data_IF_970522284737
#
_entry.id   IF_970522284737
#
_cell.length_a   1.000
_cell.length_b   1.000
_cell.length_c   1.000
_cell.angle_alpha   90.00
_cell.angle_beta   90.00
_cell.angle_gamma   90.00
#
_symmetry.space_group_name_H-M   'P 1'
#
loop_
_entity.id
_entity.type
_entity.pdbx_description
1 polymer ?
#
# COMPACT_ATOMS: atom_id res chain seq x y z
N UNK A 1 -1.75 -1.44 -7.71
CA UNK A 1 -0.03 -0.30 -7.70
C UNK A 1 -0.06 0.36 -8.69
N UNK A 2 -0.43 -0.08 -10.67
CA UNK A 2 0.05 0.60 -11.51
C UNK A 2 -1.03 2.39 -11.68
N UNK A 3 -2.17 2.03 -11.31
CA UNK A 3 -2.82 3.79 -11.35
C UNK A 3 -2.23 4.28 -10.23
N UNK A 4 -1.71 3.64 -9.04
CA UNK A 4 -0.91 4.43 -7.99
C UNK A 4 0.45 5.22 -8.53
N UNK A 5 1.61 4.62 -9.04
CA UNK A 5 2.45 4.74 -9.67
C UNK A 5 2.37 5.91 -10.50
N UNK A 6 1.43 5.79 -11.49
CA UNK A 6 1.21 6.78 -12.73
C UNK A 6 0.74 7.74 -11.98
N UNK A 7 -0.12 8.08 -10.63
CA UNK A 7 -0.09 9.10 -9.68
C UNK A 7 1.10 9.65 -9.02
N UNK A 8 1.47 8.99 -9.05
CA UNK A 8 3.08 9.19 -8.01
C UNK A 8 3.94 9.61 -8.79
N UNK A 9 3.75 9.48 -10.20
CA UNK A 9 4.88 9.80 -11.18
C UNK A 9 4.25 11.68 -11.30
N UNK A 10 3.03 11.74 -11.89
CA UNK A 10 2.39 12.54 -11.94
C UNK A 10 2.97 14.32 -10.48
N UNK A 11 3.00 13.60 -9.39
CA UNK A 11 3.20 14.56 -8.32
C UNK A 11 4.57 14.24 -7.81
N UNK A 12 5.43 13.33 -8.48
CA UNK A 12 6.98 13.83 -8.39
C UNK A 12 7.38 14.64 -9.58
N UNK A 13 6.54 14.92 -10.65
CA UNK A 13 6.79 15.75 -11.82
C UNK A 13 8.43 14.50 -12.68
N UNK A 14 7.20 13.18 -12.65
CA UNK A 14 8.15 12.40 -13.91
C UNK A 14 7.65 11.88 -14.81
N UNK A 15 7.96 11.71 -15.91
CA UNK A 15 6.75 10.82 -17.26
C UNK A 15 5.48 9.79 -16.00
N UNK A 16 4.68 10.23 -16.39
CA UNK A 16 3.71 9.25 -15.45
C UNK A 16 3.41 8.03 -16.95
N UNK A 17 3.91 7.62 -17.75
CA UNK A 17 3.99 6.40 -18.41
C UNK A 17 5.02 5.49 -17.93
N UNK A 18 6.19 6.18 -17.74
CA UNK A 18 7.37 5.38 -17.06
C UNK A 18 6.50 5.28 -15.65
N UNK A 19 6.27 5.53 -15.06
CA UNK A 19 5.03 4.87 -13.50
C UNK A 19 4.61 4.35 -13.58
N UNK A 20 4.12 4.32 -14.96
CA UNK A 20 3.16 3.07 -15.09
C UNK A 20 3.63 1.82 -15.21
N UNK A 21 4.79 2.20 -16.11
CA UNK A 21 5.87 0.62 -16.63
C UNK A 21 6.36 0.24 -15.09
N UNK A 22 6.48 0.96 -14.57
CA UNK A 22 6.95 0.63 -13.11
C UNK A 22 6.25 -0.14 -12.17
N UNK A 23 5.25 0.58 -12.37
CA UNK A 23 4.12 -0.18 -11.88
C UNK A 23 3.24 -1.36 -11.92
N UNK A 24 3.75 -1.34 -13.61
CA UNK A 24 3.62 -3.34 -13.98
C UNK A 24 4.63 -4.06 -13.61
N UNK A 25 5.52 -3.89 -14.06
CA UNK A 25 7.19 -4.34 -13.72
C UNK A 25 7.30 -5.10 -11.96
N UNK A 26 6.26 -4.31 -11.73
CA UNK A 26 6.08 -4.67 -9.95
C UNK A 26 5.07 -5.40 -9.39
N UNK A 27 4.11 -6.04 -10.50
CA UNK A 27 3.28 -7.20 -10.69
C UNK A 27 3.40 -8.18 -11.89
N UNK A 28 4.42 -8.16 -12.88
CA UNK A 28 4.71 -8.93 -13.92
C UNK A 28 4.30 -9.82 -13.70
N UNK A 29 3.62 -11.12 -14.47
CA UNK A 29 3.13 -12.17 -14.11
C UNK A 29 4.29 -13.24 -14.25
N UNK A 30 5.18 -12.87 -14.42
CA UNK A 30 6.87 -14.05 -14.03
C UNK A 30 7.16 -13.80 -12.77
N UNK A 31 6.22 -12.63 -12.13
CA UNK A 31 6.53 -12.59 -10.25
C UNK A 31 5.36 -13.86 -9.64
N UNK A 32 5.76 -14.09 -8.77
CA UNK A 32 4.73 -14.92 -8.21
C UNK A 32 3.95 -14.28 -7.49
N UNK A 33 2.58 -14.30 -7.58
CA UNK A 33 1.68 -13.50 -6.58
C UNK A 33 1.32 -13.29 -5.47
N UNK A 34 2.06 -12.42 -5.04
CA UNK A 34 2.29 -11.72 -3.14
C UNK A 34 1.16 -12.79 -2.62
N UNK A 35 -0.24 -13.27 -3.18
CA UNK A 35 -1.88 -13.40 -2.50
C UNK A 35 -1.57 -15.25 -2.02
N UNK A 36 -0.36 -15.83 -3.56
CA UNK A 36 -0.16 -17.18 -3.31
C UNK A 36 1.19 -17.78 -2.28
N UNK A 37 2.18 -16.27 -1.74
CA UNK A 37 3.20 -16.78 -0.86
C UNK A 37 2.83 -17.11 0.51
N UNK A 38 1.57 -16.59 0.98
CA UNK A 38 1.06 -17.15 2.50
C UNK A 38 0.70 -18.36 2.28
N UNK A 39 -0.06 -19.19 0.98
CA UNK A 39 -0.43 -20.66 1.22
C UNK A 39 0.65 -21.48 0.41
N UNK A 40 1.41 -20.64 -0.22
CA UNK A 40 2.76 -21.99 -1.22
C UNK A 40 4.28 -21.56 -1.12
N UNK A 41 4.35 -20.44 0.09
CA UNK A 41 6.13 -20.20 -0.05
C UNK A 41 5.82 -19.29 -1.07
N UNK A 42 7.39 -19.00 -0.69
CA UNK A 42 8.52 -18.72 -2.08
C UNK A 42 9.19 -19.76 -2.48
N UNK A 43 8.22 -19.65 -4.55
CA UNK A 43 8.95 -20.83 -4.96
C UNK A 43 10.27 -20.20 -5.69
N UNK A 44 10.41 -18.92 -5.92
CA UNK A 44 11.67 -18.83 -6.90
C UNK A 44 12.52 -17.74 -6.12
N UNK A 45 13.52 -18.05 -5.84
CA UNK A 45 14.58 -16.89 -5.60
C UNK A 45 15.69 -16.42 -6.82
N UNK A 46 15.76 -15.17 -6.99
CA UNK A 46 16.95 -14.78 -7.65
C UNK A 46 18.24 -13.71 -7.24
N UNK A 47 19.02 -14.67 -8.16
CA UNK A 47 20.59 -13.47 -7.27
C UNK A 47 20.78 -12.24 -8.20
N UNK A 48 20.90 -11.77 -6.78
CA UNK A 48 20.93 -10.04 -7.61
C UNK A 48 22.43 -9.73 -6.64
N UNK A 49 22.82 -8.72 -7.95
CA UNK A 49 24.21 -7.98 -7.87
C UNK A 49 25.48 -9.16 -7.59
N UNK A 50 25.47 -9.49 -8.68
CA UNK A 50 26.51 -10.81 -8.94
C UNK A 50 26.06 -12.00 -7.96
N UNK A 51 25.30 -12.15 -7.29
CA UNK A 51 25.41 -13.28 -6.69
C UNK A 51 25.66 -13.32 -4.76
N UNK A 52 25.85 -11.44 -4.96
CA UNK A 52 25.52 -10.83 -3.09
C UNK A 52 24.87 -11.33 -2.63
N UNK A 53 23.53 -11.67 -2.97
CA UNK A 53 22.02 -12.43 -1.82
C UNK A 53 21.43 -12.35 -3.02
N UNK A 54 20.23 -13.36 -2.45
CA UNK A 54 19.14 -14.07 -2.99
C UNK A 54 17.54 -12.78 -2.70
N UNK A 55 17.12 -13.37 -3.70
CA UNK A 55 15.66 -12.09 -3.32
C UNK A 55 14.82 -13.13 -3.69
N UNK A 56 13.22 -13.28 -2.69
CA UNK A 56 12.13 -14.15 -3.71
C UNK A 56 11.52 -13.17 -4.92
N UNK A 57 11.30 -13.59 -5.72
CA UNK A 57 10.71 -13.49 -7.05
C UNK A 57 9.19 -13.05 -6.96
N UNK A 58 8.59 -12.22 -6.17
CA UNK A 58 7.45 -12.09 -6.14
C UNK A 58 6.80 -10.85 -6.15
N UNK A 59 6.01 -10.23 -6.49
CA UNK A 59 5.06 -9.01 -6.88
C UNK A 59 4.62 -8.37 -5.93
N UNK A 60 4.26 -7.73 -6.03
CA UNK A 60 4.15 -6.58 -4.89
C UNK A 60 2.72 -6.13 -5.27
N UNK A 61 1.53 -6.73 -5.37
CA UNK A 61 0.16 -6.73 -5.56
C UNK A 61 -0.08 -6.27 -3.66
N UNK A 62 -0.92 -5.11 -3.57
CA UNK A 62 -1.35 -4.43 -2.42
C UNK A 62 -0.42 -3.75 -2.10
N UNK A 63 0.97 -3.79 -2.12
CA UNK A 63 1.69 -2.74 -1.52
C UNK A 63 1.92 -1.46 -2.12
N UNK A 64 1.51 -0.16 -1.40
CA UNK A 64 1.50 0.87 -2.40
C UNK A 64 2.62 1.89 -1.60
N UNK A 65 3.24 1.57 -0.06
CA UNK A 65 4.49 1.97 0.00
C UNK A 65 5.86 2.26 -0.78
N UNK A 66 5.95 0.80 -1.37
CA UNK A 66 7.19 0.42 -2.27
C UNK A 66 6.79 1.00 -3.57
N UNK A 67 5.99 0.91 -3.96
CA UNK A 67 5.57 1.54 -5.13
C UNK A 67 5.15 3.29 -5.11
N UNK A 68 5.55 4.04 -4.16
CA UNK A 68 5.19 5.23 -4.36
C UNK A 68 7.01 5.75 -3.98
N UNK A 69 7.76 4.58 -3.41
CA UNK A 69 9.32 4.48 -3.15
C UNK A 69 9.87 4.79 -4.73
N UNK A 70 9.39 3.61 -5.44
CA UNK A 70 9.96 3.13 -6.61
C UNK A 70 10.03 3.94 -7.52
N UNK A 71 9.11 4.53 -7.58
CA UNK A 71 8.34 6.14 -8.80
C UNK A 71 9.23 7.05 -8.23
N UNK A 72 9.50 7.68 -6.96
CA UNK A 72 10.10 8.54 -6.63
C UNK A 72 11.58 8.43 -6.91
N UNK A 73 11.78 7.34 -6.87
CA UNK A 73 13.74 6.68 -7.20
C UNK A 73 13.52 6.98 -8.97
N UNK A 74 12.49 6.60 -9.68
CA UNK A 74 12.27 6.67 -11.26
C UNK A 74 12.56 8.07 -11.26
N UNK A 75 11.55 9.01 -11.11
CA UNK A 75 11.71 10.36 -10.90
C UNK A 75 13.23 11.09 -10.92
N UNK A 76 13.89 10.78 -9.88
CA UNK A 76 14.66 10.99 -10.02
C UNK A 76 16.00 10.92 -10.26
N UNK A 77 15.92 9.78 -10.97
CA UNK A 77 17.15 8.89 -11.76
C UNK A 77 16.62 9.64 -13.56
N UNK A 78 15.25 9.89 -13.73
CA UNK A 78 15.28 10.48 -15.28
C UNK A 78 15.41 11.74 -15.03
N UNK A 79 15.53 12.38 -14.39
CA UNK A 79 15.61 13.86 -14.30
C UNK A 79 16.94 14.52 -14.07
N UNK A 80 17.82 13.44 -13.35
CA UNK A 80 19.28 13.22 -13.64
C UNK A 80 19.86 12.99 -15.38
N UNK A 81 19.38 11.63 -15.61
CA UNK A 81 19.62 11.64 -17.04
C UNK A 81 19.21 12.50 -18.28
N UNK A 82 17.82 13.22 -17.94
CA UNK A 82 17.90 14.27 -19.38
C UNK A 82 18.74 15.44 -18.76
N UNK A 83 19.61 15.58 -17.75
CA UNK A 83 20.89 16.56 -17.82
C UNK A 83 22.07 15.92 -18.26
N UNK A 84 22.38 14.55 -18.28
CA UNK A 84 23.36 13.96 -18.65
C UNK A 84 23.38 13.50 -19.84
N UNK A 85 22.82 13.27 -20.69
CA UNK A 85 22.37 12.90 -21.92
C UNK A 85 22.24 13.88 -23.10
N UNK A 86 22.89 13.38 -23.98
CA UNK A 86 23.11 14.48 -25.10
C UNK A 86 21.29 14.44 -25.92
N UNK A 87 20.81 15.15 -26.05
CA UNK A 87 19.70 15.54 -26.72
C UNK A 87 19.47 14.89 -27.54
N UNK A 88 20.26 14.21 -28.60
CA UNK A 88 20.20 13.40 -29.93
C UNK A 88 19.49 12.25 -29.18
N UNK A 89 20.13 11.53 -28.27
CA UNK A 89 19.98 10.22 -27.30
C UNK A 89 18.79 10.27 -26.19
N UNK A 90 18.17 11.69 -25.65
CA UNK A 90 18.09 11.51 -24.67
C UNK A 90 16.49 10.63 -24.79
N UNK A 91 15.62 10.67 -25.71
CA UNK A 91 14.06 10.49 -26.14
C UNK A 91 14.51 8.50 -25.80
N UNK A 92 15.22 7.97 -26.44
CA UNK A 92 15.80 6.33 -26.29
C UNK A 92 16.18 6.03 -24.78
N UNK A 93 17.48 6.49 -24.53
CA UNK A 93 18.83 6.47 -23.33
C UNK A 93 17.71 6.73 -22.39
N UNK A 94 17.09 8.09 -21.64
CA UNK A 94 16.80 8.73 -20.49
C UNK A 94 15.38 7.42 -19.79
N UNK A 95 14.07 7.09 -20.94
CA UNK A 95 13.58 6.06 -20.25
C UNK A 95 13.76 4.80 -20.12
N UNK A 96 14.86 4.33 -20.72
CA UNK A 96 14.86 2.79 -21.10
C UNK A 96 16.12 2.96 -19.91
N UNK A 97 17.22 3.25 -19.34
CA UNK A 97 17.70 3.39 -18.44
C UNK A 97 16.89 3.95 -17.33
N UNK A 98 15.83 4.62 -17.38
CA UNK A 98 15.27 5.06 -15.71
C UNK A 98 14.17 3.84 -15.41
N UNK A 99 14.02 3.13 -16.39
CA UNK A 99 12.70 2.13 -16.24
C UNK A 99 13.90 0.79 -15.66
N UNK A 100 14.78 0.39 -15.97
CA UNK A 100 15.43 -0.77 -16.03
C UNK A 100 16.22 -0.54 -14.75
N UNK A 101 17.18 0.53 -14.55
CA UNK A 101 17.73 0.67 -13.63
C UNK A 101 17.00 0.93 -12.12
N UNK A 102 15.50 1.74 -12.09
CA UNK A 102 14.77 1.75 -11.40
C UNK A 102 13.89 -0.04 -10.92
N UNK A 103 13.13 -0.34 -12.07
CA UNK A 103 12.84 -2.14 -11.66
C UNK A 103 14.10 -2.80 -11.44
N UNK A 104 15.00 -2.58 -11.61
CA UNK A 104 16.06 -3.76 -10.83
C UNK A 104 16.27 -3.40 -9.01
N UNK A 105 16.32 -1.68 -9.17
CA UNK A 105 16.73 -1.80 -7.56
C UNK A 105 15.51 -1.88 -6.73
N UNK A 106 14.26 -1.73 -7.01
CA UNK A 106 13.22 -2.02 -7.10
C UNK A 106 13.09 -3.19 -6.56
N UNK A 107 13.22 -4.59 -7.17
CA UNK A 107 13.47 -5.93 -7.07
C UNK A 107 14.41 -5.90 -6.07
N UNK A 108 15.49 -5.70 -6.46
CA UNK A 108 16.61 -5.79 -5.89
C UNK A 108 16.72 -5.41 -3.52
N UNK A 109 16.56 -3.99 -3.70
CA UNK A 109 16.55 -3.66 -2.82
C UNK A 109 15.52 -2.78 -2.02
N UNK A 110 14.25 -2.53 -2.85
CA UNK A 110 13.30 -2.13 -1.87
C UNK A 110 12.40 -3.04 -1.52
N UNK A 111 11.70 -4.31 -2.59
CA UNK A 111 11.52 -5.39 -2.22
C UNK A 111 11.75 -5.77 -0.73
N UNK A 112 13.46 -6.36 -0.22
CA UNK A 112 13.84 -6.81 0.66
C UNK A 112 13.82 -6.30 2.06
N UNK A 113 13.67 -4.78 1.91
CA UNK A 113 13.52 -3.91 2.84
C UNK A 113 12.08 -4.04 3.60
N UNK A 114 10.87 -4.04 2.50
CA UNK A 114 10.12 -3.59 2.81
C UNK A 114 9.11 -5.38 3.54
N UNK A 115 9.49 -6.28 3.10
CA UNK A 115 9.17 -7.52 3.13
C UNK A 115 9.44 -8.15 4.50
N UNK A 116 10.33 -7.47 4.69
CA UNK A 116 11.17 -7.51 6.48
C UNK A 116 10.35 -6.67 7.47
N UNK A 117 10.04 -5.72 7.22
CA UNK A 117 9.51 -4.38 7.49
C UNK A 117 8.00 -5.17 7.89
N UNK A 118 7.65 -5.84 6.50
CA UNK A 118 6.46 -6.43 6.98
C UNK A 118 6.16 -7.77 7.80
N UNK A 119 6.58 -8.51 7.58
CA UNK A 119 7.26 -9.59 8.73
C UNK A 119 7.55 -9.09 10.48
N UNK A 120 8.21 -7.91 10.66
CA UNK A 120 7.83 -7.28 11.27
C UNK A 120 6.93 -7.09 12.48
N UNK A 121 6.06 -5.97 11.23
CA UNK A 121 4.68 -5.90 11.60
C UNK A 121 3.87 -6.86 12.04
N UNK A 122 4.11 -7.98 11.16
CA UNK A 122 2.92 -9.22 11.20
C UNK A 122 3.46 -10.17 12.64
N UNK A 123 4.41 -10.48 12.93
CA UNK A 123 4.86 -10.80 14.50
C UNK A 123 4.85 -9.69 15.40
N UNK A 124 4.84 -8.54 15.34
CA UNK A 124 4.18 -7.52 15.99
C UNK A 124 2.47 -6.97 16.22
N UNK A 125 1.60 -7.40 15.28
CA UNK A 125 -0.11 -7.64 15.66
C UNK A 125 0.03 -8.97 16.30
N UNK A 126 0.41 -10.48 15.85
CA UNK A 126 0.50 -11.06 16.61
C UNK A 126 0.74 -11.14 18.22
N UNK A 127 1.83 -10.97 18.61
CA UNK A 127 1.99 -10.61 20.21
C UNK A 127 0.93 -9.64 20.57
N UNK A 128 0.05 -8.66 19.67
CA UNK A 128 -0.97 -7.80 20.68
C UNK A 128 -2.25 -9.11 20.58
N UNK A 129 -2.67 -9.80 20.11
CA UNK A 129 -3.83 -10.24 19.07
C UNK A 129 -3.72 -11.52 20.59
N UNK A 130 -2.03 -11.84 21.18
CA UNK A 130 -2.45 -12.15 22.40
C UNK A 130 -2.62 -12.11 23.53
N UNK A 131 -2.88 -10.99 24.04
CA UNK A 131 -2.92 -10.15 24.95
C UNK A 131 -4.32 -10.23 25.39
N UNK A 132 -4.44 -10.76 26.82
CA UNK A 132 -5.79 -11.05 27.55
C UNK A 132 -6.82 -9.78 27.27
N UNK A 133 -8.36 -10.14 27.31
CA UNK A 133 -9.21 -8.83 28.02
C UNK A 133 -9.85 -8.16 26.14
N UNK A 134 -8.84 -8.61 25.32
CA UNK A 134 -9.12 -7.47 23.91
C UNK A 134 -8.24 -6.33 24.24
N UNK A 135 -7.45 -6.27 25.14
CA UNK A 135 -6.89 -5.25 24.72
C UNK A 135 -5.90 -4.89 23.55
N UNK A 136 -5.20 -6.02 23.16
CA UNK A 136 -4.89 -6.10 21.90
C UNK A 136 -5.75 -5.34 20.45
N UNK A 137 -6.59 -5.64 21.06
CA UNK A 137 -7.73 -5.33 19.25
C UNK A 137 -8.03 -3.88 19.62
N UNK A 138 -8.68 -3.34 20.79
CA UNK A 138 -8.29 -1.93 21.13
C UNK A 138 -7.12 -1.33 20.95
N UNK A 139 -6.50 -1.11 20.75
CA UNK A 139 -4.88 -0.80 20.53
C UNK A 139 -4.48 -0.48 18.66
N UNK A 140 -5.20 -1.75 18.56
CA UNK A 140 -4.96 -2.11 17.22
C UNK A 140 -6.26 -1.51 16.16
N UNK A 141 -7.50 -1.68 16.65
CA UNK A 141 -8.80 -0.71 16.75
C UNK A 141 -8.38 0.59 16.36
N UNK A 142 -7.72 1.33 17.51
CA UNK A 142 -7.40 2.75 17.16
C UNK A 142 -6.13 2.70 16.10
N UNK A 143 -5.36 2.22 16.03
CA UNK A 143 -4.65 2.73 14.86
C UNK A 143 -4.43 1.85 13.29
N UNK A 144 -5.66 1.38 13.75
CA UNK A 144 -6.50 0.98 12.14
C UNK A 144 -6.62 2.26 11.29
N UNK A 145 -7.40 3.21 11.30
CA UNK A 145 -7.43 4.48 10.72
C UNK A 145 -6.11 5.39 9.98
N UNK A 146 -5.27 5.52 11.18
CA UNK A 146 -4.23 5.75 10.60
C UNK A 146 -3.12 4.86 10.05
N UNK A 147 -3.63 3.68 9.49
CA UNK A 147 -2.76 2.70 9.07
C UNK A 147 -3.36 2.63 7.25
N UNK A 148 -5.00 3.24 7.42
CA UNK A 148 -5.55 3.16 6.29
C UNK A 148 -5.17 4.87 5.40
N UNK A 149 -4.96 5.65 6.41
CA UNK A 149 -4.47 7.16 5.61
C UNK A 149 -2.51 6.92 5.37
N UNK A 150 -1.95 6.17 5.87
CA UNK A 150 -1.07 5.87 5.65
C UNK A 150 -0.44 4.50 4.23
N UNK A 151 -1.99 4.25 3.90
CA UNK A 151 -1.85 3.07 3.10
C UNK A 151 -1.72 1.61 2.89
N UNK A 152 -0.85 1.20 4.28
CA UNK A 152 -0.36 -0.08 4.90
C UNK A 152 -1.46 -0.83 4.88
N UNK A 153 -2.30 -0.64 5.22
CA UNK A 153 -3.67 -1.16 4.84
C UNK A 153 -4.31 -2.57 4.27
N UNK A 154 -3.93 -2.06 2.97
CA UNK A 154 -3.83 -3.52 1.65
C UNK A 154 -3.10 -4.36 2.03
N UNK A 155 -1.72 -4.56 2.77
CA UNK A 155 -1.09 -5.28 3.36
C UNK A 155 -1.58 -6.31 4.09
N UNK A 156 -2.76 -5.52 5.04
CA UNK A 156 -3.40 -6.82 5.88
C UNK A 156 -4.40 -7.91 4.91
N UNK A 157 -4.08 -8.11 4.31
CA UNK A 157 -4.67 -9.20 3.29
C UNK A 157 -4.09 -10.52 3.06
N UNK A 158 -2.77 -9.89 3.16
CA UNK A 158 -1.67 -11.13 3.23
C UNK A 158 -1.37 -12.10 5.05
N UNK A 159 -1.98 -10.83 5.76
CA UNK A 159 -1.59 -11.01 7.07
C UNK A 159 -3.25 -12.04 7.43
N UNK A 160 -4.55 -11.87 6.93
CA UNK A 160 -5.51 -12.39 7.13
C UNK A 160 -5.15 -14.00 6.13
N UNK A 161 -5.00 -14.28 4.98
CA UNK A 161 -4.46 -15.03 4.21
C UNK A 161 -3.33 -16.14 4.96
N UNK A 162 -2.48 -15.46 5.95
CA UNK A 162 -1.80 -15.98 6.79
C UNK A 162 -2.10 -16.77 7.86
N UNK A 163 -3.70 -15.83 8.57
CA UNK A 163 -3.80 -16.14 9.37
C UNK A 163 -4.94 -17.68 9.11
N UNK A 164 -5.37 -17.42 8.18
CA UNK A 164 -6.73 -18.63 7.71
C UNK A 164 -5.53 -19.88 7.36
N UNK A 165 -4.58 -19.79 6.33
CA UNK A 165 -3.34 -20.70 6.91
C UNK A 165 -3.39 -21.87 7.50
N UNK A 166 -3.19 -20.87 8.63
CA UNK A 166 -2.02 -21.30 9.87
C UNK A 166 -3.40 -21.70 11.31
N UNK A 167 -4.06 -21.19 10.92
CA UNK A 167 -5.14 -21.02 12.10
C UNK A 167 -6.98 -21.48 11.94
N UNK A 168 -6.96 -21.72 10.30
CA UNK A 168 -8.46 -21.59 9.91
C UNK A 168 -9.11 -20.24 9.91
N UNK A 169 -8.64 -19.24 10.89
CA UNK A 169 -9.96 -18.02 11.04
C UNK A 169 -8.70 -16.63 11.00
N UNK A 170 -9.28 -15.77 11.01
CA UNK A 170 -8.82 -14.02 11.45
C UNK A 170 -9.31 -13.48 12.32
N UNK A 171 -8.20 -13.10 13.02
CA UNK A 171 -8.65 -12.12 14.37
C UNK A 171 -8.85 -10.69 13.78
N UNK A 172 -8.24 -10.43 12.72
CA UNK A 172 -7.92 -9.05 12.38
C UNK A 172 -9.26 -8.79 10.85
N UNK A 173 -9.78 -9.51 10.71
CA UNK A 173 -11.11 -9.42 9.43
C UNK A 173 -12.12 -8.89 10.34
N UNK A 174 -12.47 -9.11 11.57
CA UNK A 174 -13.78 -8.70 12.62
C UNK A 174 -13.46 -7.63 13.20
N UNK A 175 -11.69 -7.33 13.31
CA UNK A 175 -11.77 -5.78 14.07
C UNK A 175 -11.78 -4.74 12.86
N UNK A 176 -10.68 -4.88 11.35
CA UNK A 176 -11.21 -4.55 10.40
C UNK A 176 -12.55 -4.03 10.75
N UNK A 177 -13.38 -4.85 9.97
CA UNK A 177 -15.19 -4.41 10.19
C UNK A 177 -15.59 -3.60 10.91
N UNK A 178 -15.01 -3.56 12.32
CA UNK A 178 -16.25 -2.79 13.41
C UNK A 178 -15.40 -1.50 13.09
N UNK A 179 -14.15 -1.46 13.09
CA UNK A 179 -13.32 0.08 13.00
C UNK A 179 -13.88 0.70 11.40
N UNK A 180 -14.01 -0.22 10.32
CA UNK A 180 -14.93 0.59 9.35
C UNK A 180 -16.55 1.04 9.72
N UNK A 181 -17.34 0.36 9.98
CA UNK A 181 -17.97 0.89 10.96
C UNK A 181 -18.44 1.93 12.01
N UNK A 182 -17.22 2.01 12.66
CA UNK A 182 -17.26 2.86 13.37
C UNK A 182 -16.70 4.59 12.71
N UNK A 183 -16.00 4.40 11.77
CA UNK A 183 -15.67 5.27 10.88
C UNK A 183 -16.81 5.69 10.31
N UNK A 184 -17.74 4.75 9.80
CA UNK A 184 -18.97 4.95 8.99
C UNK A 184 -19.83 6.27 9.91
N UNK A 185 -19.86 5.12 11.56
CA UNK A 185 -20.98 5.98 12.71
C UNK A 185 -20.32 7.11 12.53
N UNK A 186 -19.21 7.54 12.54
CA UNK A 186 -18.64 8.70 13.20
C UNK A 186 -19.12 9.82 11.48
N UNK A 187 -18.93 9.44 10.45
CA UNK A 187 -19.51 10.16 9.20
C UNK A 187 -20.87 10.50 9.40
N UNK A 188 -21.54 9.22 9.48
CA UNK A 188 -22.71 9.67 9.80
C UNK A 188 -23.31 10.60 11.21
N UNK A 189 -22.25 10.44 12.32
CA UNK A 189 -22.68 11.67 13.31
C UNK A 189 -22.74 13.20 12.09
N UNK A 190 -21.40 13.15 12.15
CA UNK A 190 -21.04 14.61 10.92
C UNK A 190 -22.47 15.10 10.25
N UNK A 191 -23.01 14.04 9.15
CA UNK A 191 -23.97 14.00 8.33
C UNK A 191 -25.23 14.54 9.42
N UNK A 192 -25.47 13.96 10.00
CA UNK A 192 -26.57 14.52 11.26
C UNK A 192 -26.39 16.19 12.02
N UNK A 193 -25.39 16.06 12.32
CA UNK A 193 -24.84 17.15 12.87
C UNK A 193 -24.61 18.68 12.78
N UNK A 194 -24.28 18.41 11.63
CA UNK A 194 -23.34 19.67 10.24
C UNK A 194 -25.16 20.39 9.74
N UNK A 195 -24.89 22.04 9.78
CA UNK A 195 -26.16 22.60 9.65
C UNK A 195 -25.47 22.83 8.13
N UNK A 196 -24.38 22.86 7.40
CA UNK A 196 -23.83 23.04 5.94
C UNK A 196 -24.21 21.59 4.89
N UNK A 197 -25.20 22.15 4.08
CA UNK A 197 -25.90 21.37 3.31
C UNK A 197 -24.80 20.70 2.37
N UNK A 198 -23.75 21.25 1.75
CA UNK A 198 -22.64 20.80 1.26
C UNK A 198 -21.43 19.73 1.78
N UNK A 199 -21.36 19.88 2.83
CA UNK A 199 -20.78 18.46 4.14
C UNK A 199 -21.63 17.99 4.35
N UNK A 200 -23.11 17.37 4.39
CA UNK A 200 -24.08 16.78 4.79
C UNK A 200 -24.27 15.82 3.50
N UNK A 201 -24.39 16.69 1.76
CA UNK A 201 -24.09 15.95 0.92
C UNK A 201 -23.44 14.92 0.87
N UNK A 202 -21.97 15.30 1.34
CA UNK A 202 -20.64 14.49 1.07
C UNK A 202 -20.58 13.09 2.37
N UNK A 203 -20.94 13.61 3.38
CA UNK A 203 -20.90 12.99 4.64
C UNK A 203 -21.40 11.96 4.35
N UNK A 204 -22.74 11.63 4.19
CA UNK A 204 -24.00 10.24 4.36
C UNK A 204 -23.53 9.55 3.09
N UNK A 205 -23.35 9.51 2.01
CA UNK A 205 -22.60 9.04 1.16
C UNK A 205 -21.75 8.12 1.37
N UNK A 206 -20.94 8.80 2.23
CA UNK A 206 -19.10 8.47 2.56
C UNK A 206 -19.55 7.21 3.90
N UNK A 207 -20.14 8.26 4.82
CA UNK A 207 -20.41 6.92 5.72
C UNK A 207 -21.74 5.35 5.52
N UNK A 208 -22.20 5.24 4.31
CA UNK A 208 -22.86 4.18 3.63
C UNK A 208 -21.44 3.78 3.14
N UNK A 209 -20.72 4.24 2.31
CA UNK A 209 -19.20 3.66 1.38
C UNK A 209 -18.63 3.28 3.00
N UNK A 210 -17.82 3.64 3.97
CA UNK A 210 -17.36 2.76 5.12
C UNK A 210 -18.28 2.07 5.76
N UNK A 211 -19.27 2.09 6.14
CA UNK A 211 -20.27 0.40 6.32
C UNK A 211 -19.79 -0.83 5.89
N UNK A 212 -19.95 -0.55 3.98
CA UNK A 212 -19.39 -1.28 3.08
C UNK A 212 -18.05 -1.79 2.98
N UNK A 213 -17.67 -1.06 3.85
CA UNK A 213 -15.65 -1.53 3.95
C UNK A 213 -14.95 -0.68 3.00
N UNK A 214 -15.58 0.14 2.47
CA UNK A 214 -14.88 1.86 1.95
C UNK A 214 -14.44 2.95 2.59
N UNK A 215 -13.89 2.60 3.27
CA UNK A 215 -13.74 4.05 4.28
C UNK A 215 -12.72 5.48 3.98
N UNK A 216 -12.55 4.95 2.83
CA UNK A 216 -11.36 6.42 2.21
C UNK A 216 -11.76 7.53 2.25
N UNK A 217 -13.37 7.56 1.70
CA UNK A 217 -13.82 8.64 1.38
C UNK A 217 -15.06 9.50 2.91
N UNK A 218 -15.24 8.25 4.25
CA UNK A 218 -15.70 8.55 5.09
C UNK A 218 -14.01 8.94 6.07
N UNK A 219 -13.25 8.68 6.03
CA UNK A 219 -12.07 9.27 6.72
C UNK A 219 -11.34 10.54 5.99
N UNK A 220 -10.56 10.76 4.51
CA UNK A 220 -10.42 12.01 4.04
C UNK A 220 -11.32 12.70 3.94
N UNK A 221 -12.71 12.56 4.09
CA UNK A 221 -13.42 13.32 2.98
C UNK A 221 -14.11 14.13 4.30
N UNK A 222 -14.31 13.21 5.32
CA UNK A 222 -15.02 13.78 6.96
C UNK A 222 -14.12 13.45 7.87
N UNK A 223 -13.49 12.69 8.26
CA UNK A 223 -13.68 12.51 9.47
C UNK A 223 -12.03 13.09 10.15
N UNK A 224 -11.14 12.78 9.30
CA UNK A 224 -9.71 13.37 8.94
C UNK A 224 -9.78 14.74 9.07
N UNK A 225 -10.73 15.37 7.99
CA UNK A 225 -10.69 16.26 8.07
C UNK A 225 -11.07 17.65 8.85
N UNK A 226 -12.19 16.90 9.78
CA UNK A 226 -12.54 17.96 11.04
C UNK A 226 -11.77 17.25 12.41
N UNK A 227 -11.22 16.28 12.41
CA UNK A 227 -10.24 15.60 13.30
C UNK A 227 -10.54 15.54 14.37
N UNK A 228 -12.38 15.59 14.79
CA UNK A 228 -13.25 15.56 16.26
C UNK A 228 -13.48 14.21 15.59
N UNK A 229 -13.81 14.20 14.06
CA UNK A 229 -14.96 12.71 14.37
C UNK A 229 -14.03 11.46 13.87
N UNK A 230 -12.47 11.66 13.57
CA UNK A 230 -11.57 11.11 13.36
C UNK A 230 -11.11 10.09 14.75
#
# INVERSE_FOLDING_TARGET
PILIAFSAAKVFGGNQFLGAVIGMIMIHPNLQNAWTVASEGVQTYQSVFGGLYKIPLVGYQGHVIPVIIAVWLMCQIEKRLHKVVPAMIDLFVTPLVSVFVTGYLTLAVIGPIFTTLEDGIINGVQIFDQLPFGIGSFIMGGLYAVTVVAGIHHMYTLIDLGQLAKFGFTYWLPLASAANVAQGGAAFAVALKSKNAKVKSMALPSALSACMGITEPAIFGVNLRYFKPF
#
